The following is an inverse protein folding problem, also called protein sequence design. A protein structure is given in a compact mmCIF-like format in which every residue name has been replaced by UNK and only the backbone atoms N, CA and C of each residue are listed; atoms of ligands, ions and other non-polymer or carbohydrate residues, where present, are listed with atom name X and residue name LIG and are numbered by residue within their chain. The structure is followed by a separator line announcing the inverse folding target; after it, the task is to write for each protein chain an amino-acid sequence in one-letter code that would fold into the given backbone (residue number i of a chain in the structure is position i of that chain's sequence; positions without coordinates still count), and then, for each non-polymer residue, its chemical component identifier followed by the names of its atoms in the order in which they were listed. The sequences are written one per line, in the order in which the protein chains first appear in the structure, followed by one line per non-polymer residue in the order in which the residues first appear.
data_IF_266726320479
#
_entry.id   IF_266726320479
#
_cell.length_a   1.000
_cell.length_b   1.000
_cell.length_c   1.000
_cell.angle_alpha   90.00
_cell.angle_beta   90.00
_cell.angle_gamma   90.00
#
_symmetry.space_group_name_H-M   'P 1'
#
loop_
_entity.id
_entity.type
_entity.pdbx_description
1 polymer ?
#
# COMPACT_ATOMS: atom_id res chain seq x y z
N UNK A 1 41.44 22.43 20.52
CA UNK A 1 41.10 22.16 21.38
C UNK A 1 39.70 22.05 21.67
N UNK A 2 39.35 23.53 22.00
CA UNK A 2 37.79 23.84 22.14
C UNK A 2 36.86 23.03 20.97
N UNK A 3 37.21 23.01 20.34
CA UNK A 3 36.07 22.66 18.86
C UNK A 3 35.79 21.15 18.67
N UNK A 4 36.97 20.65 18.93
CA UNK A 4 36.83 19.20 19.06
C UNK A 4 35.68 18.44 19.70
N UNK A 5 36.04 19.44 21.27
CA UNK A 5 34.93 19.41 22.65
C UNK A 5 33.67 19.68 22.27
N UNK A 6 33.59 20.73 21.49
CA UNK A 6 32.04 21.33 21.37
C UNK A 6 31.55 20.17 20.22
N UNK A 7 32.21 19.99 19.28
CA UNK A 7 31.70 18.86 18.22
C UNK A 7 31.40 17.60 18.77
N UNK A 8 31.97 16.84 20.14
CA UNK A 8 31.99 15.73 20.70
C UNK A 8 30.45 15.82 21.80
N UNK A 9 30.30 17.35 21.84
CA UNK A 9 29.49 17.57 23.01
C UNK A 9 27.94 17.60 21.80
N UNK A 10 28.01 18.12 21.05
CA UNK A 10 26.90 18.25 19.65
C UNK A 10 26.76 16.65 19.30
N UNK A 11 27.41 15.84 19.22
CA UNK A 11 26.89 14.54 19.19
C UNK A 11 26.25 13.62 20.54
N UNK A 12 26.80 14.08 21.54
CA UNK A 12 26.09 13.71 22.88
C UNK A 12 24.36 14.16 22.89
N UNK A 13 24.26 15.46 22.45
CA UNK A 13 23.31 15.78 23.39
C UNK A 13 21.67 15.32 22.47
N UNK A 14 22.36 14.47 21.15
CA UNK A 14 20.89 14.22 20.38
C UNK A 14 20.63 12.75 20.46
N UNK A 15 19.62 12.83 21.35
CA UNK A 15 18.75 11.49 21.98
C UNK A 15 17.95 11.98 21.61
N UNK A 16 17.42 10.47 20.21
CA UNK A 16 16.38 10.71 19.60
C UNK A 16 14.85 10.28 20.37
N UNK A 17 13.81 11.28 20.21
CA UNK A 17 12.28 11.15 21.27
C UNK A 17 11.57 10.17 20.72
N UNK A 18 11.62 8.96 21.42
CA UNK A 18 11.10 7.85 20.64
C UNK A 18 9.21 8.79 20.00
N UNK A 19 8.79 9.34 21.07
CA UNK A 19 7.48 9.71 20.28
C UNK A 19 7.81 10.50 18.30
N UNK A 20 8.83 11.16 18.43
CA UNK A 20 9.00 11.60 16.80
C UNK A 20 9.48 10.48 15.87
N UNK A 21 9.82 9.26 16.45
CA UNK A 21 9.57 8.07 15.60
C UNK A 21 9.10 7.45 15.81
N UNK A 22 7.67 7.66 16.74
CA UNK A 22 6.57 6.57 16.20
C UNK A 22 5.48 7.67 15.58
N UNK A 23 5.52 8.74 15.29
CA UNK A 23 4.97 9.84 14.36
C UNK A 23 5.70 9.67 12.82
N UNK A 24 7.12 9.26 12.68
CA UNK A 24 7.55 9.51 11.52
C UNK A 24 6.85 7.95 11.12
N UNK A 25 7.00 7.30 11.93
CA UNK A 25 6.32 5.45 11.12
C UNK A 25 5.07 5.35 11.31
N UNK A 26 4.09 6.59 11.84
CA UNK A 26 2.63 6.61 11.59
C UNK A 26 2.16 7.00 9.90
N UNK A 27 3.35 8.10 9.72
CA UNK A 27 3.18 8.45 8.23
C UNK A 27 4.00 7.27 7.30
N UNK A 28 5.08 6.58 7.33
CA UNK A 28 4.90 5.49 6.52
C UNK A 28 5.99 4.53 7.52
N UNK A 29 5.63 2.84 7.31
CA UNK A 29 6.77 1.92 7.73
C UNK A 29 7.91 1.96 7.42
N UNK A 30 8.76 1.73 8.97
CA UNK A 30 10.13 2.12 8.39
C UNK A 30 11.03 3.71 8.64
N UNK A 31 10.06 4.52 8.54
CA UNK A 31 10.73 6.02 8.61
C UNK A 31 11.36 6.48 10.01
N UNK A 32 10.18 5.63 10.87
CA UNK A 32 10.62 6.06 12.23
C UNK A 32 12.22 5.37 12.52
N UNK A 33 12.55 4.00 12.11
CA UNK A 33 14.01 3.33 12.24
C UNK A 33 14.93 4.14 11.59
N UNK A 34 14.45 4.79 10.58
CA UNK A 34 15.25 5.26 9.78
C UNK A 34 15.72 7.11 10.97
N UNK A 35 14.45 7.51 11.56
CA UNK A 35 15.03 7.96 12.43
C UNK A 35 15.91 8.28 13.48
N UNK A 36 15.49 7.00 14.01
CA UNK A 36 16.37 6.48 15.35
C UNK A 36 17.67 5.79 14.71
N UNK A 37 18.21 5.67 13.56
CA UNK A 37 19.49 5.81 13.17
C UNK A 37 19.62 3.97 12.28
N UNK A 38 18.72 3.33 12.25
CA UNK A 38 18.67 2.19 12.09
C UNK A 38 18.16 2.12 10.53
N UNK A 39 19.32 2.49 9.62
CA UNK A 39 18.64 2.66 8.22
C UNK A 39 18.40 1.44 7.95
N UNK A 40 19.43 0.48 7.96
CA UNK A 40 19.00 -0.91 6.72
C UNK A 40 17.43 -1.60 7.77
N UNK A 41 17.41 -1.38 8.82
CA UNK A 41 15.93 -1.89 9.31
C UNK A 41 14.77 -1.30 8.63
N UNK A 42 14.97 0.11 8.76
CA UNK A 42 13.91 1.35 8.17
C UNK A 42 13.74 0.97 6.59
N UNK A 43 15.04 0.84 5.90
CA UNK A 43 14.46 -0.02 4.29
C UNK A 43 14.00 -0.73 4.23
N UNK A 44 14.00 -2.08 5.17
CA UNK A 44 13.55 -3.07 5.19
C UNK A 44 11.97 -3.11 5.03
N UNK A 45 11.63 -2.12 6.42
CA UNK A 45 10.41 -2.16 6.39
C UNK A 45 9.31 -1.13 5.42
N UNK A 46 10.16 0.11 5.09
CA UNK A 46 9.80 0.83 4.11
C UNK A 46 9.46 -0.25 2.33
N UNK A 47 10.30 -0.91 2.16
CA UNK A 47 10.46 -1.42 1.06
C UNK A 47 8.98 -2.46 1.25
N UNK A 48 9.36 -3.30 2.05
CA UNK A 48 7.86 -4.14 2.78
C UNK A 48 6.73 -3.90 2.57
N UNK A 49 6.44 -2.16 2.87
CA UNK A 49 5.43 -2.03 3.27
C UNK A 49 4.71 -1.31 1.67
N UNK A 50 5.76 -1.02 0.78
CA UNK A 50 5.63 -0.77 -0.59
C UNK A 50 4.81 -2.03 -1.67
N UNK A 51 5.76 -3.07 -0.85
CA UNK A 51 5.25 -4.31 -1.68
C UNK A 51 3.63 -4.43 -1.62
N UNK A 52 3.62 -4.62 -0.36
CA UNK A 52 2.25 -4.89 0.30
C UNK A 52 0.75 -3.87 -0.13
N UNK A 53 1.38 -2.74 -0.06
CA UNK A 53 0.25 -2.37 -0.86
C UNK A 53 0.22 -2.29 -2.12
N UNK A 54 1.09 -2.93 -3.14
CA UNK A 54 1.04 -2.49 -4.43
C UNK A 54 -0.13 -4.23 -4.59
N UNK A 55 0.61 -5.20 -3.98
CA UNK A 55 0.02 -6.27 -4.20
C UNK A 55 -1.70 -6.66 -3.49
N UNK A 56 -2.03 -5.41 -2.80
CA UNK A 56 -3.04 -5.64 -2.40
C UNK A 56 -4.09 -4.78 -3.40
N UNK A 57 -3.44 -4.21 -3.89
CA UNK A 57 -4.59 -3.06 -5.08
C UNK A 57 -4.92 -3.93 -6.47
N UNK A 58 -3.46 -4.65 -6.58
CA UNK A 58 -3.36 -6.19 -7.83
C UNK A 58 -4.81 -7.24 -7.43
N UNK A 59 -4.27 -7.64 -5.65
CA UNK A 59 -5.45 -8.71 -5.68
C UNK A 59 -6.99 -8.27 -5.63
N UNK A 60 -7.11 -6.68 -4.87
CA UNK A 60 -8.65 -6.54 -4.74
C UNK A 60 -9.12 -6.07 -6.91
N UNK A 61 -8.68 -5.70 -7.31
CA UNK A 61 -8.73 -5.53 -8.87
C UNK A 61 -8.96 -6.58 -9.56
N UNK A 62 -7.87 -7.82 -9.14
CA UNK A 62 -8.56 -8.87 -9.55
C UNK A 62 -9.56 -9.59 -9.48
N UNK A 63 -10.08 -9.55 -8.11
CA UNK A 63 -11.43 -9.97 -8.06
C UNK A 63 -12.66 -9.24 -8.73
N UNK A 64 -12.41 -8.19 -8.84
CA UNK A 64 -13.23 -6.93 -9.22
C UNK A 64 -13.56 -7.62 -10.66
N UNK A 65 -12.43 -7.83 -11.71
CA UNK A 65 -12.66 -7.83 -12.88
C UNK A 65 -13.23 -9.51 -13.10
N UNK A 66 -13.37 -10.42 -12.23
CA UNK A 66 -13.84 -11.40 -12.49
C UNK A 66 -15.40 -11.39 -11.97
N UNK A 67 -15.65 -10.42 -11.07
CA UNK A 67 -17.16 -10.54 -10.57
C UNK A 67 -17.29 -10.07 -11.57
N UNK A 68 -16.91 -8.85 -12.54
CA UNK A 68 -17.38 -8.12 -13.83
C UNK A 68 -17.62 -8.70 -14.80
N UNK A 69 -16.34 -10.10 -14.98
CA UNK A 69 -16.50 -10.88 -16.13
C UNK A 69 -17.55 -11.72 -15.80
N UNK A 70 -17.97 -12.23 -15.38
CA UNK A 70 -19.31 -13.53 -14.95
C UNK A 70 -20.69 -12.74 -15.36
N UNK A 71 -20.55 -11.15 -14.59
CA UNK A 71 -21.59 -10.58 -14.97
C UNK A 71 -21.65 -9.80 -16.62
N UNK A 72 -20.57 -10.17 -17.28
CA UNK A 72 -20.72 -9.94 -18.48
C UNK A 72 -21.55 -11.16 -19.56
N UNK A 73 -20.93 -12.29 -19.03
CA UNK A 73 -21.43 -13.54 -19.92
C UNK A 73 -22.79 -13.99 -19.24
N UNK A 74 -23.38 -13.19 -17.90
CA UNK A 74 -24.64 -13.61 -17.26
C UNK A 74 -25.34 -12.32 -18.36
N UNK A 75 -25.11 -11.77 -18.29
CA UNK A 75 -25.93 -9.89 -19.44
C UNK A 75 -25.19 -10.98 -21.03
N UNK A 76 -24.79 -11.22 -21.30
CA UNK A 76 -24.93 -11.71 -22.91
C UNK A 76 -25.53 -13.11 -22.69
N UNK A 77 -26.02 -13.96 -21.69
CA UNK A 77 -27.28 -14.53 -22.27
C UNK A 77 -28.49 -14.38 -21.66
N UNK A 78 -28.63 -13.51 -20.93
CA UNK A 78 -29.65 -12.65 -20.43
C UNK A 78 -30.24 -12.20 -21.68
N UNK A 79 -29.42 -10.94 -22.68
CA UNK A 79 -29.99 -10.42 -23.62
C UNK A 79 -30.18 -11.64 -24.62
N UNK A 80 -29.65 -12.48 -25.05
CA UNK A 80 -29.66 -13.49 -26.75
C UNK A 80 -30.94 -14.22 -25.74
N UNK A 81 -31.30 -14.49 -24.59
CA UNK A 81 -32.84 -15.28 -24.32
C UNK A 81 -33.95 -14.25 -24.67
N UNK A 82 -33.50 -12.92 -24.15
CA UNK A 82 -35.40 -12.13 -24.22
C UNK A 82 -34.80 -11.75 -25.46
N UNK A 83 -34.12 -12.07 -26.75
CA UNK A 83 -33.95 -11.62 -27.83
C UNK A 83 -35.42 -12.82 -28.47
N UNK A 84 -34.50 -13.80 -28.37
CA UNK A 84 -35.20 -15.25 -29.04
C UNK A 84 -36.50 -14.94 -28.95
N UNK A 85 -37.49 -14.48 -26.83
CA UNK A 85 -38.70 -14.67 -26.70
C UNK A 85 -39.19 -13.63 -27.41
N UNK A 86 -38.42 -12.40 -27.66
CA UNK A 86 -39.18 -11.56 -28.42
C UNK A 86 -39.72 -12.08 -30.03
N UNK A 87 -38.77 -12.68 -30.52
CA UNK A 87 -39.13 -13.54 -31.84
C UNK A 87 -40.50 -14.15 -31.43
N UNK A 88 -40.53 -15.34 -30.57
CA UNK A 88 -41.72 -16.19 -30.49
C UNK A 88 -43.08 -15.51 -30.12
N UNK A 89 -42.74 -14.40 -30.02
CA UNK A 89 -44.58 -13.89 -29.27
C UNK A 89 -44.97 -13.09 -30.83
N UNK A 90 -44.58 -12.63 -31.90
CA UNK A 90 -44.87 -12.41 -33.10
C UNK A 90 -45.44 -13.02 -34.40
N UNK A 91 -45.27 -14.44 -33.65
CA UNK A 91 -45.73 -15.04 -34.57
C UNK A 91 -47.11 -16.00 -34.24
#
# INVERSE_FOLDING_TARGET
MESNNEIATATEEFKPQAWRAGLYSAIYPGLGQMYNGDFNRGAFYFVLAFILIITFYFVITFFIFIVFWIYNIYQAYSYARSFSKGINKDE
#
